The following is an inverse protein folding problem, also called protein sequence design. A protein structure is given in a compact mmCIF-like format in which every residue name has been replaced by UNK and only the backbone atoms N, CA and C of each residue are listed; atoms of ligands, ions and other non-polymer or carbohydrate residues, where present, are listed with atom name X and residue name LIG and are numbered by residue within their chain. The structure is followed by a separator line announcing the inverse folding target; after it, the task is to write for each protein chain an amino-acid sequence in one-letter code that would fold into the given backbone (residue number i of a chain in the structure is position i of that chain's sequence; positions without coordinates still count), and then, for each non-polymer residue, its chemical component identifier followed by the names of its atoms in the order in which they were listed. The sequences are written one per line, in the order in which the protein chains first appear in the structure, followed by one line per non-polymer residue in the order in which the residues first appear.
data_IF_277695134493
#
_entry.id   IF_277695134493
#
_cell.length_a   1.000
_cell.length_b   1.000
_cell.length_c   1.000
_cell.angle_alpha   90.00
_cell.angle_beta   90.00
_cell.angle_gamma   90.00
#
_symmetry.space_group_name_H-M   'P 1'
#
loop_
_entity.id
_entity.type
_entity.pdbx_description
1 polymer ?
#
# COMPACT_ATOMS: atom_id res chain seq x y z
N UNK A 1 60.25 10.30 11.56
CA UNK A 1 59.04 10.62 10.55
C UNK A 1 57.80 9.37 10.19
N UNK A 2 57.12 8.90 11.35
CA UNK A 2 56.16 7.82 11.07
C UNK A 2 55.04 8.24 10.16
N UNK A 3 54.78 7.84 8.92
CA UNK A 3 53.82 7.93 7.75
C UNK A 3 52.44 7.46 8.62
N UNK A 4 51.50 8.43 8.60
CA UNK A 4 50.03 8.25 9.05
C UNK A 4 49.61 6.82 8.55
N UNK A 5 49.83 5.94 9.29
CA UNK A 5 48.90 4.84 8.73
C UNK A 5 47.20 5.39 8.13
N UNK A 6 46.68 5.21 6.72
CA UNK A 6 44.72 5.76 6.85
C UNK A 6 44.25 4.82 7.55
N UNK A 7 43.62 5.58 7.82
CA UNK A 7 42.22 5.16 8.94
C UNK A 7 41.85 4.35 8.56
N UNK A 8 42.25 2.75 7.91
CA UNK A 8 41.25 1.73 8.00
C UNK A 8 40.07 2.07 8.18
N UNK A 9 39.33 2.32 9.42
CA UNK A 9 38.23 2.29 9.84
C UNK A 9 37.17 2.81 8.98
N UNK A 10 37.52 4.10 8.87
CA UNK A 10 36.98 5.31 7.77
C UNK A 10 37.22 4.32 6.21
N UNK A 11 37.76 4.13 5.87
CA UNK A 11 37.62 3.32 4.00
C UNK A 11 36.69 2.52 4.27
N UNK A 12 36.35 1.65 5.93
CA UNK A 12 35.83 0.17 5.56
C UNK A 12 34.04 1.06 5.81
N UNK A 13 34.10 2.32 6.06
CA UNK A 13 32.86 2.52 6.56
C UNK A 13 32.16 3.12 5.04
N UNK A 14 33.31 3.71 4.65
CA UNK A 14 32.61 4.47 3.25
C UNK A 14 32.55 3.27 2.08
N UNK A 15 33.18 2.45 2.41
CA UNK A 15 32.86 1.58 1.14
C UNK A 15 31.52 0.59 1.36
N UNK A 16 31.28 0.40 2.57
CA UNK A 16 30.10 -0.70 3.12
C UNK A 16 28.86 0.75 2.53
N UNK A 17 28.90 1.90 2.44
CA UNK A 17 28.05 2.99 2.42
C UNK A 17 27.98 3.02 0.80
N UNK A 18 28.68 3.21 0.08
CA UNK A 18 28.98 2.94 -1.11
C UNK A 18 28.59 1.67 -1.33
N UNK A 19 28.61 0.42 -1.13
CA UNK A 19 28.14 -0.71 -1.44
C UNK A 19 26.66 -0.58 -1.60
N UNK A 20 26.39 0.13 0.02
CA UNK A 20 24.58 -0.22 0.38
C UNK A 20 23.83 0.81 -0.95
N UNK A 21 24.24 1.99 -0.97
CA UNK A 21 23.82 2.95 -2.67
C UNK A 21 23.69 2.20 -3.80
N UNK A 22 24.91 1.64 -3.90
CA UNK A 22 24.74 0.58 -5.20
C UNK A 22 23.69 -0.62 -5.72
N UNK A 23 23.51 -1.51 -4.11
CA UNK A 23 22.59 -1.72 -3.54
C UNK A 23 21.34 -0.92 -3.88
N UNK A 24 21.10 -0.50 -3.37
CA UNK A 24 19.72 0.28 -3.41
C UNK A 24 19.70 0.86 -5.05
N UNK A 25 20.18 1.40 -5.47
CA UNK A 25 20.47 2.01 -6.62
C UNK A 25 19.98 0.90 -8.04
N UNK A 26 20.70 -0.33 -7.91
CA UNK A 26 20.10 -1.34 -8.21
C UNK A 26 18.97 -2.13 -8.08
N UNK A 27 18.12 -1.98 -6.70
CA UNK A 27 16.69 -2.79 -6.42
C UNK A 27 15.83 -1.32 -6.90
N UNK A 28 16.47 0.17 -7.18
CA UNK A 28 15.72 0.65 -7.79
C UNK A 28 15.46 0.58 -9.24
N UNK A 29 16.90 0.17 -9.94
CA UNK A 29 16.35 -0.43 -11.48
C UNK A 29 15.87 -1.44 -12.10
N UNK A 30 15.38 -2.41 -10.96
CA UNK A 30 14.96 -3.49 -11.09
C UNK A 30 13.60 -3.56 -10.50
N UNK A 31 13.30 -2.19 -9.94
CA UNK A 31 11.87 -2.55 -9.60
C UNK A 31 10.93 -2.94 -9.94
N UNK A 32 10.76 -2.52 -11.58
CA UNK A 32 9.45 -3.44 -12.10
C UNK A 32 9.57 -4.93 -11.75
N UNK A 33 10.61 -5.48 -11.62
CA UNK A 33 10.65 -6.72 -11.79
C UNK A 33 9.80 -7.14 -10.22
N UNK A 34 10.72 -6.45 -9.51
CA UNK A 34 10.89 -6.48 -7.84
C UNK A 34 9.16 -6.39 -7.47
N UNK A 35 8.68 -5.60 -7.68
CA UNK A 35 7.19 -5.09 -7.88
C UNK A 35 6.33 -6.08 -7.99
N UNK A 36 6.54 -6.55 -9.30
CA UNK A 36 5.82 -7.60 -9.93
C UNK A 36 5.62 -8.83 -9.17
N UNK A 37 7.19 -9.41 -8.54
CA UNK A 37 7.26 -10.76 -7.75
C UNK A 37 6.67 -10.45 -6.44
N UNK A 38 6.62 -9.22 -5.82
CA UNK A 38 6.68 -8.77 -4.78
C UNK A 38 4.88 -9.10 -4.46
N UNK A 39 4.24 -8.35 -5.62
CA UNK A 39 2.69 -8.56 -5.49
C UNK A 39 2.23 -10.05 -5.73
N UNK A 40 2.74 -10.95 -6.39
CA UNK A 40 2.10 -12.14 -6.80
C UNK A 40 2.70 -12.72 -5.46
N UNK A 41 3.79 -12.81 -4.80
CA UNK A 41 4.05 -12.86 -3.06
C UNK A 41 3.19 -12.76 -2.38
N UNK A 42 2.49 -11.57 -1.91
CA UNK A 42 1.58 -10.84 -1.66
C UNK A 42 0.28 -11.69 -2.05
N UNK A 43 -0.48 -11.35 -2.98
CA UNK A 43 -1.34 -12.58 -3.74
C UNK A 43 -1.53 -13.43 -3.10
N UNK A 44 -0.16 -14.22 -3.36
CA UNK A 44 -0.01 -16.00 -2.90
C UNK A 44 -0.78 -15.76 -1.15
N UNK A 45 0.22 -14.87 -0.86
CA UNK A 45 -0.12 -15.19 0.49
C UNK A 45 -1.35 -14.78 1.15
N UNK A 46 -2.10 -13.37 0.88
CA UNK A 46 -3.19 -13.77 0.93
C UNK A 46 -4.64 -14.50 0.63
N UNK A 47 -4.00 -14.81 -0.70
CA UNK A 47 -4.74 -16.21 -1.37
C UNK A 47 -5.19 -17.40 -0.49
N UNK A 48 -3.75 -17.96 -0.38
CA UNK A 48 -3.71 -19.49 0.86
C UNK A 48 -4.45 -19.76 1.95
N UNK A 49 -5.11 -18.48 2.32
CA UNK A 49 -6.04 -19.66 3.23
C UNK A 49 -7.30 -19.66 2.82
N UNK A 50 -7.71 -19.46 1.39
CA UNK A 50 -8.83 -19.57 0.95
C UNK A 50 -8.58 -21.14 0.36
N UNK A 51 -7.49 -21.14 -0.61
CA UNK A 51 -6.91 -22.11 -1.08
C UNK A 51 -6.82 -23.52 -0.11
N UNK A 52 -6.31 -23.25 1.28
CA UNK A 52 -6.69 -24.14 2.23
C UNK A 52 -7.62 -24.85 3.07
N UNK A 53 -8.73 -23.42 2.77
CA UNK A 53 -10.11 -24.21 3.10
C UNK A 53 -10.87 -24.73 2.46
N UNK A 54 -10.78 -24.40 1.05
CA UNK A 54 -11.42 -25.58 -0.17
C UNK A 54 -10.76 -26.70 -0.18
N UNK A 55 -9.17 -27.07 0.30
CA UNK A 55 -8.66 -28.47 0.60
C UNK A 55 -9.27 -29.06 1.83
N UNK A 56 -9.81 -28.03 3.18
CA UNK A 56 -10.13 -28.66 3.93
C UNK A 56 -11.63 -29.47 3.42
N UNK A 57 -12.00 -28.53 2.74
CA UNK A 57 -13.48 -29.29 2.12
C UNK A 57 -13.50 -30.18 1.15
N UNK A 58 -12.79 -30.99 0.97
CA UNK A 58 -12.32 -32.14 0.65
C UNK A 58 -11.69 -32.34 -1.28
N UNK A 59 -11.20 -30.59 -1.42
CA UNK A 59 -11.52 -30.38 -3.25
C UNK A 59 -9.64 -30.22 -3.24
N UNK A 60 -9.37 -31.11 -4.63
CA UNK A 60 -8.02 -31.39 -4.49
C UNK A 60 -7.08 -30.20 -4.86
N UNK A 61 -6.07 -30.07 -4.58
CA UNK A 61 -5.32 -28.75 -4.79
C UNK A 61 -5.29 -27.88 -5.84
N UNK A 62 -4.93 -28.71 -6.56
CA UNK A 62 -4.75 -27.75 -8.10
C UNK A 62 -6.27 -27.06 -8.63
N UNK A 63 -7.34 -28.04 -8.47
CA UNK A 63 -8.81 -27.59 -8.31
C UNK A 63 -8.84 -26.21 -7.30
N UNK A 64 -8.81 -26.05 -6.07
CA UNK A 64 -8.54 -25.05 -5.00
C UNK A 64 -7.98 -24.42 -5.89
N UNK A 65 -6.54 -24.34 -6.61
CA UNK A 65 -6.24 -23.26 -6.93
C UNK A 65 -6.46 -22.33 -7.72
N UNK A 66 -7.14 -23.40 -9.13
CA UNK A 66 -7.68 -23.09 -9.96
C UNK A 66 -9.00 -22.19 -9.99
N UNK A 67 -9.76 -22.23 -8.95
CA UNK A 67 -10.83 -21.99 -8.57
C UNK A 67 -10.78 -20.55 -7.85
N UNK A 68 -9.75 -20.34 -7.31
CA UNK A 68 -9.23 -18.99 -6.17
C UNK A 68 -8.48 -18.26 -7.06
N UNK A 69 -7.94 -18.91 -7.65
CA UNK A 69 -7.44 -17.72 -9.44
C UNK A 69 -8.39 -17.21 -10.09
N UNK A 70 -9.57 -18.24 -10.54
CA UNK A 70 -10.59 -17.48 -11.37
C UNK A 70 -10.99 -16.35 -10.61
N UNK A 71 -11.81 -16.67 -9.22
CA UNK A 71 -12.50 -15.89 -8.40
C UNK A 71 -11.26 -14.29 -8.66
N UNK A 72 -10.33 -14.31 -7.97
CA UNK A 72 -8.85 -12.92 -8.05
C UNK A 72 -9.38 -12.92 -9.19
N UNK A 73 -9.11 -13.51 -10.72
CA UNK A 73 -9.10 -12.55 -11.92
C UNK A 73 -10.82 -12.11 -12.44
N UNK A 74 -11.31 -12.55 -11.67
CA UNK A 74 -13.00 -11.68 -11.74
C UNK A 74 -13.25 -10.95 -10.90
N UNK A 75 -12.52 -10.91 -9.64
CA UNK A 75 -12.43 -9.88 -8.83
C UNK A 75 -11.53 -8.33 -9.38
N UNK A 76 -10.19 -8.49 -9.69
CA UNK A 76 -9.73 -7.78 -10.48
C UNK A 76 -10.50 -7.24 -11.25
N UNK A 77 -10.54 -7.87 -12.54
CA UNK A 77 -11.27 -7.66 -13.58
C UNK A 77 -12.78 -6.69 -13.03
N UNK A 78 -13.56 -7.21 -12.33
CA UNK A 78 -14.61 -6.23 -11.76
C UNK A 78 -13.95 -4.94 -10.83
N UNK A 79 -13.02 -4.91 -10.53
CA UNK A 79 -12.55 -4.14 -9.55
C UNK A 79 -12.49 -2.71 -10.71
N UNK A 80 -11.29 -3.50 -11.79
CA UNK A 80 -11.00 -2.59 -12.58
C UNK A 80 -11.53 -2.02 -13.77
N UNK A 81 -12.61 -2.66 -14.03
CA UNK A 81 -13.99 -2.44 -14.95
C UNK A 81 -14.61 -0.94 -13.87
N UNK A 82 -14.95 -1.25 -12.43
CA UNK A 82 -15.76 -0.11 -11.91
C UNK A 82 -14.94 0.97 -11.67
N UNK A 83 -13.48 0.70 -11.46
CA UNK A 83 -12.71 1.86 -11.39
C UNK A 83 -12.78 2.68 -13.24
N UNK A 84 -12.50 1.85 -14.03
CA UNK A 84 -12.48 2.99 -15.47
C UNK A 84 -13.64 3.46 -15.60
N UNK A 85 -14.94 2.77 -15.57
CA UNK A 85 -16.10 3.40 -15.76
C UNK A 85 -16.74 4.55 -14.95
N UNK A 86 -16.35 4.54 -13.65
CA UNK A 86 -16.00 5.04 -12.77
C UNK A 86 -15.49 6.76 -12.94
N UNK A 87 -14.33 6.23 -12.99
CA UNK A 87 -13.55 7.52 -13.54
C UNK A 87 -13.50 8.02 -15.38
N UNK A 88 -13.96 7.28 -15.95
CA UNK A 88 -14.25 7.83 -17.07
C UNK A 88 -15.65 9.09 -16.77
N UNK A 89 -16.43 8.85 -16.52
CA UNK A 89 -17.30 9.54 -16.14
C UNK A 89 -17.49 10.74 -14.87
N UNK A 90 -16.40 10.20 -13.96
CA UNK A 90 -15.67 11.69 -13.44
C UNK A 90 -14.85 12.49 -14.34
N UNK A 91 -13.95 11.92 -14.84
CA UNK A 91 -13.79 13.07 -16.13
C UNK A 91 -14.65 13.85 -16.54
N UNK A 92 -16.02 13.23 -17.15
CA UNK A 92 -16.83 14.16 -18.23
C UNK A 92 -17.22 15.07 -17.17
N UNK A 93 -17.62 15.40 -16.09
CA UNK A 93 -18.21 16.29 -14.98
C UNK A 93 -16.90 17.36 -14.72
N UNK A 94 -15.27 16.84 -15.10
CA UNK A 94 -14.40 17.95 -15.05
C UNK A 94 -14.89 19.11 -15.27
N UNK A 95 -15.53 19.55 -16.49
CA UNK A 95 -15.83 20.71 -17.07
C UNK A 95 -17.33 21.30 -15.60
N UNK A 96 -17.96 20.78 -15.33
CA UNK A 96 -18.63 21.01 -14.36
C UNK A 96 -18.58 21.52 -12.92
N UNK A 97 -17.53 20.68 -12.58
CA UNK A 97 -16.64 20.70 -11.46
C UNK A 97 -15.90 22.74 -11.61
N UNK A 98 -14.83 22.64 -12.65
CA UNK A 98 -14.38 23.78 -13.31
C UNK A 98 -15.53 25.36 -12.37
N UNK A 99 -16.78 24.92 -13.37
CA UNK A 99 -17.63 26.11 -13.30
C UNK A 99 -17.69 26.33 -12.11
N UNK A 100 -18.18 25.09 -11.35
CA UNK A 100 -18.97 25.52 -10.10
C UNK A 100 -17.97 25.69 -8.98
N UNK A 101 -16.58 25.08 -9.18
CA UNK A 101 -15.06 25.71 -8.59
C UNK A 101 -15.00 27.24 -8.27
N UNK A 102 -15.19 27.43 -10.02
CA UNK A 102 -15.26 28.99 -10.32
C UNK A 102 -15.72 30.01 -9.56
N UNK A 103 -17.33 29.33 -9.61
CA UNK A 103 -18.23 29.99 -9.44
C UNK A 103 -18.14 30.05 -7.91
N UNK A 104 -17.88 29.23 -6.58
CA UNK A 104 -18.03 29.46 -5.20
C UNK A 104 -16.66 30.21 -4.88
N UNK A 105 -15.38 30.44 -5.85
CA UNK A 105 -14.27 31.07 -5.71
C UNK A 105 -14.78 32.50 -5.73
N UNK A 106 -15.71 32.91 -6.55
CA UNK A 106 -16.19 34.75 -6.80
C UNK A 106 -17.05 34.78 -5.95
N UNK A 107 -17.77 34.17 -5.55
CA UNK A 107 -18.43 34.51 -3.81
C UNK A 107 -17.83 34.41 -2.64
N UNK A 108 -16.53 33.78 -2.67
CA UNK A 108 -15.60 33.87 -1.69
C UNK A 108 -14.74 35.09 -1.61
N UNK A 109 -14.57 35.70 -2.58
CA UNK A 109 -13.60 37.07 -2.70
C UNK A 109 -14.73 37.95 -2.63
N UNK A 110 -16.36 37.94 -3.13
CA UNK A 110 -17.02 39.00 -2.97
C UNK A 110 -17.51 39.30 -1.03
N UNK A 111 -16.99 37.81 -0.61
CA UNK A 111 -17.53 37.95 0.92
C UNK A 111 -16.66 38.04 1.84
N UNK A 112 -14.88 38.07 0.83
CA UNK A 112 -13.54 38.38 1.03
C UNK A 112 -13.00 39.05 0.96
N UNK A 113 -13.27 40.44 0.95
CA UNK A 113 -12.51 41.67 -0.20
C UNK A 113 -11.01 41.69 0.08
N UNK A 114 -10.19 41.18 1.30
CA UNK A 114 -8.74 41.96 2.18
C UNK A 114 -8.34 40.21 1.04
N UNK A 115 -9.11 38.99 1.03
CA UNK A 115 -8.00 37.94 -0.16
C UNK A 115 -8.03 38.41 -1.47
N UNK A 116 -7.07 39.56 -1.91
CA UNK A 116 -6.37 39.27 -2.92
C UNK A 116 -5.72 38.75 -3.81
N UNK A 117 -7.05 37.30 -4.46
CA UNK A 117 -6.60 36.61 -5.33
C UNK A 117 -6.47 37.16 -6.59
N UNK A 118 -5.70 37.51 -6.67
CA UNK A 118 -4.86 38.04 -7.92
C UNK A 118 -5.30 37.09 -9.10
N UNK A 119 -6.72 36.01 -9.33
CA UNK A 119 -6.38 34.95 -10.15
C UNK A 119 -7.74 35.16 -10.66
N UNK A 120 -7.32 35.82 -11.93
CA UNK A 120 -8.40 35.95 -13.19
C UNK A 120 -9.18 34.81 -13.19
N UNK A 121 -10.03 34.40 -13.34
CA UNK A 121 -11.13 32.97 -13.53
C UNK A 121 -10.41 32.81 -15.05
N UNK A 122 -10.13 33.31 -15.60
CA UNK A 122 -9.90 33.08 -17.33
C UNK A 122 -8.38 32.22 -17.72
N UNK A 123 -7.70 32.91 -16.33
CA UNK A 123 -6.16 32.16 -16.82
C UNK A 123 -5.71 30.95 -16.34
N UNK A 124 -7.41 30.77 -15.11
CA UNK A 124 -7.27 29.45 -14.45
C UNK A 124 -7.76 28.08 -15.39
N UNK A 125 -8.75 28.72 -16.04
CA UNK A 125 -9.51 27.99 -17.35
C UNK A 125 -8.40 27.70 -18.38
N UNK A 126 -7.86 28.64 -18.86
CA UNK A 126 -6.68 28.85 -19.77
C UNK A 126 -5.40 27.62 -19.77
N UNK A 127 -5.23 27.66 -18.00
CA UNK A 127 -3.80 26.85 -17.54
C UNK A 127 -4.51 25.57 -17.06
N UNK A 128 -5.51 24.93 -16.88
CA UNK A 128 -6.60 23.57 -17.08
C UNK A 128 -6.41 23.10 -18.95
N UNK A 129 -5.40 23.44 -19.49
CA UNK A 129 -5.79 22.53 -20.98
C UNK A 129 -6.62 21.56 -21.56
N UNK A 130 -7.14 21.84 -22.32
CA UNK A 130 -8.02 20.53 -22.27
C UNK A 130 -7.06 19.34 -22.81
N UNK A 131 -5.86 19.48 -23.54
CA UNK A 131 -4.88 18.99 -23.79
C UNK A 131 -3.95 18.04 -22.86
N UNK A 132 -4.18 18.88 -21.54
CA UNK A 132 -3.55 18.06 -19.85
C UNK A 132 -4.49 17.47 -19.82
N UNK A 133 -6.01 17.07 -19.95
CA UNK A 133 -6.64 16.52 -19.54
C UNK A 133 -6.47 14.66 -20.82
N UNK A 134 -6.69 15.64 -21.93
CA UNK A 134 -6.65 14.55 -23.08
C UNK A 134 -5.37 13.84 -23.09
N UNK A 135 -4.08 14.03 -22.43
CA UNK A 135 -3.03 13.59 -22.39
C UNK A 135 -3.06 12.41 -21.15
N UNK A 136 -3.58 13.11 -20.03
CA UNK A 136 -3.93 12.62 -18.62
C UNK A 136 -4.76 11.12 -18.69
N UNK A 137 -5.80 11.58 -19.81
CA UNK A 137 -6.90 10.35 -20.06
C UNK A 137 -6.03 9.40 -20.79
N UNK A 138 -5.65 9.59 -21.99
CA UNK A 138 -4.48 8.39 -23.01
C UNK A 138 -3.37 7.98 -21.85
N UNK A 139 -2.77 8.70 -20.93
CA UNK A 139 -2.21 7.77 -20.44
C UNK A 139 -2.38 7.23 -19.10
N UNK A 140 -3.78 7.28 -19.22
CA UNK A 140 -4.49 6.22 -18.34
C UNK A 140 -5.11 5.26 -19.67
N UNK A 141 -5.51 5.47 -20.63
CA UNK A 141 -6.09 4.37 -21.41
C UNK A 141 -4.77 3.20 -21.85
N UNK A 142 -3.26 4.18 -22.24
CA UNK A 142 -2.06 3.76 -22.57
C UNK A 142 -1.95 2.51 -20.35
N UNK A 143 -1.95 2.80 -19.73
CA UNK A 143 -1.67 2.23 -18.46
C UNK A 143 -2.71 1.05 -18.14
N UNK A 144 -3.79 1.30 -18.86
CA UNK A 144 -4.62 -0.01 -19.26
C UNK A 144 -4.69 -0.93 -19.47
N UNK A 145 -3.69 -0.53 -21.24
CA UNK A 145 -3.62 -1.89 -21.71
C UNK A 145 -1.93 -2.30 -21.63
N UNK A 146 -1.53 -1.55 -21.38
CA UNK A 146 0.29 -1.95 -20.50
C UNK A 146 0.02 -2.90 -19.59
N UNK A 147 -1.45 -2.66 -18.49
CA UNK A 147 -2.11 -2.90 -17.07
C UNK A 147 -2.54 -5.00 -17.39
N UNK A 148 -3.05 -4.90 -18.67
CA UNK A 148 -3.29 -6.45 -18.95
C UNK A 148 -2.48 -7.05 -19.27
N UNK A 149 -1.25 -7.17 -19.78
CA UNK A 149 0.05 -7.84 -19.89
C UNK A 149 0.40 -7.97 -18.83
N UNK A 150 1.00 -7.19 -17.64
CA UNK A 150 1.37 -7.47 -16.29
C UNK A 150 0.24 -8.13 -15.94
N UNK A 151 -0.85 -7.94 -15.51
CA UNK A 151 -1.88 -8.94 -15.24
C UNK A 151 -1.66 -10.24 -15.15
N UNK A 152 -1.64 -10.48 -16.75
CA UNK A 152 -1.37 -12.00 -17.07
C UNK A 152 -0.09 -12.57 -16.49
N UNK A 153 0.90 -12.04 -16.45
CA UNK A 153 2.32 -12.45 -15.62
C UNK A 153 2.05 -12.53 -14.59
N UNK A 154 1.42 -11.64 -13.93
CA UNK A 154 1.24 -11.47 -12.06
C UNK A 154 0.62 -12.77 -11.63
N UNK A 155 -0.84 -13.18 -12.76
CA UNK A 155 -1.20 -14.31 -12.12
C UNK A 155 -0.81 -15.44 -12.49
N UNK A 156 -0.26 -15.47 -13.64
CA UNK A 156 0.97 -16.87 -13.80
C UNK A 156 1.57 -16.72 -12.45
N UNK A 157 2.40 -15.95 -12.42
CA UNK A 157 3.07 -15.80 -10.91
C UNK A 157 2.78 -16.46 -9.81
N UNK A 158 1.69 -15.63 -9.52
CA UNK A 158 0.66 -15.81 -8.57
C UNK A 158 0.30 -17.26 -8.31
N UNK A 159 0.02 -18.14 -9.61
CA UNK A 159 -0.32 -19.74 -9.54
C UNK A 159 0.89 -20.58 -9.48
N UNK A 160 2.08 -20.22 -9.86
CA UNK A 160 3.74 -20.78 -9.51
C UNK A 160 3.96 -20.80 -7.91
N UNK A 161 3.68 -19.74 -7.58
CA UNK A 161 3.71 -19.40 -6.09
C UNK A 161 3.17 -20.11 -5.09
N UNK A 162 1.59 -19.97 -5.57
CA UNK A 162 0.52 -21.11 -4.64
C UNK A 162 0.92 -22.36 -4.93
N UNK A 163 1.68 -22.97 -6.08
CA UNK A 163 2.08 -24.66 -6.36
C UNK A 163 3.41 -24.23 -5.30
N UNK A 164 3.98 -23.79 -5.27
CA UNK A 164 5.76 -23.81 -4.71
C UNK A 164 5.86 -23.22 -3.18
N UNK A 165 4.81 -22.73 -2.57
CA UNK A 165 4.90 -22.30 -1.21
C UNK A 165 5.07 -23.49 -0.25
N UNK A 166 4.22 -24.94 -0.74
CA UNK A 166 4.33 -26.04 0.18
C UNK A 166 5.52 -26.66 -0.05
N UNK A 167 6.71 -26.33 -1.19
CA UNK A 167 7.99 -27.39 -1.46
C UNK A 167 8.87 -26.23 -1.04
N UNK A 168 9.01 -25.05 -0.32
CA UNK A 168 10.11 -24.09 0.11
C UNK A 168 10.47 -24.21 1.93
N UNK A 169 9.55 -24.74 2.40
CA UNK A 169 10.31 -25.28 3.81
C UNK A 169 10.91 -26.51 3.92
N UNK A 170 10.95 -27.54 2.90
CA UNK A 170 11.56 -28.84 2.59
C UNK A 170 12.90 -28.34 1.41
N UNK A 171 12.88 -27.52 0.82
CA UNK A 171 13.92 -27.20 -0.18
C UNK A 171 14.73 -26.65 0.72
N UNK A 172 14.66 -26.00 1.58
CA UNK A 172 15.36 -24.81 2.84
C UNK A 172 15.46 -25.71 3.71
N UNK A 173 15.29 -26.76 4.35
CA UNK A 173 15.78 -27.80 5.13
C UNK A 173 16.92 -28.64 4.49
N UNK A 174 17.32 -28.89 2.96
CA UNK A 174 18.42 -29.11 2.46
C UNK A 174 19.89 -28.65 2.42
N UNK A 175 19.11 -26.56 2.14
CA UNK A 175 19.54 -26.09 1.28
C UNK A 175 20.51 -25.48 2.34
N UNK A 176 20.50 -25.23 3.99
CA UNK A 176 21.03 -24.41 5.10
C UNK A 176 21.68 -25.43 6.04
N UNK A 177 22.92 -25.18 5.94
CA UNK A 177 23.81 -25.77 7.06
C UNK A 177 23.65 -26.04 8.82
N UNK A 178 22.76 -24.97 9.10
CA UNK A 178 22.21 -24.96 10.37
C UNK A 178 20.14 -25.11 10.64
N UNK A 179 20.12 -26.05 9.63
CA UNK A 179 18.41 -25.42 9.54
C UNK A 179 17.17 -25.16 10.82
N UNK A 180 17.57 -25.74 11.89
CA UNK A 180 16.51 -25.80 13.27
C UNK A 180 16.80 -23.59 13.69
N UNK A 181 17.75 -22.82 13.04
CA UNK A 181 17.96 -21.51 13.84
C UNK A 181 17.36 -20.70 12.63
N UNK A 182 17.56 -20.63 11.23
CA UNK A 182 17.02 -20.04 9.91
C UNK A 182 15.41 -20.38 9.81
N UNK A 183 15.04 -21.74 9.57
CA UNK A 183 13.61 -22.48 9.40
C UNK A 183 12.95 -21.64 10.51
N UNK A 184 13.11 -21.41 11.97
CA UNK A 184 12.48 -20.76 12.74
C UNK A 184 12.22 -19.67 13.03
N UNK A 185 13.37 -18.95 12.46
CA UNK A 185 13.50 -17.30 11.63
C UNK A 185 11.98 -17.04 10.89
N UNK A 186 12.58 -17.74 9.62
CA UNK A 186 11.83 -17.83 8.34
C UNK A 186 10.81 -18.18 8.74
N UNK A 187 9.86 -18.85 8.98
CA UNK A 187 8.80 -19.62 9.59
C UNK A 187 8.06 -18.54 10.62
N UNK A 188 8.55 -18.20 11.49
CA UNK A 188 7.80 -17.01 12.20
C UNK A 188 7.60 -15.30 11.09
N UNK A 189 8.84 -14.98 10.33
CA UNK A 189 8.85 -13.74 9.30
C UNK A 189 7.47 -14.76 8.40
N UNK A 190 7.46 -15.59 7.78
CA UNK A 190 5.89 -15.64 7.13
C UNK A 190 4.71 -15.82 7.13
N UNK A 191 4.80 -16.32 8.84
CA UNK A 191 3.40 -16.46 9.40
C UNK A 191 2.99 -15.23 10.34
N UNK A 192 3.95 -14.47 10.62
CA UNK A 192 4.14 -12.19 11.10
C UNK A 192 3.33 -12.04 9.82
N UNK A 193 4.09 -11.72 8.49
CA UNK A 193 3.64 -11.44 7.58
C UNK A 193 2.04 -11.90 6.92
N UNK A 194 2.26 -13.29 7.11
CA UNK A 194 0.41 -13.55 6.07
C UNK A 194 -0.09 -13.27 7.21
N UNK A 195 -0.56 -13.15 8.90
CA UNK A 195 -1.32 -12.42 9.61
C UNK A 195 -1.33 -11.30 9.34
N UNK A 196 -0.52 -10.47 9.64
CA UNK A 196 -0.62 -9.10 8.79
C UNK A 196 -1.52 -8.72 7.74
N UNK A 197 -0.78 -9.25 6.60
CA UNK A 197 -1.33 -9.07 5.30
C UNK A 197 -3.18 -9.50 5.13
N UNK A 198 -3.27 -11.02 6.26
CA UNK A 198 -5.09 -11.37 5.65
C UNK A 198 -5.31 -10.26 6.47
N UNK A 199 -5.18 -9.70 7.82
CA UNK A 199 -5.75 -9.24 8.83
C UNK A 199 -6.17 -7.47 8.33
N UNK A 200 -4.98 -6.89 7.28
CA UNK A 200 -5.13 -6.12 6.43
C UNK A 200 -5.75 -5.56 5.42
N UNK A 201 -6.03 -6.62 4.77
CA UNK A 201 -6.87 -6.79 3.70
C UNK A 201 -8.46 -7.03 3.92
N UNK A 202 -8.78 -7.80 5.66
CA UNK A 202 -9.86 -7.78 5.96
C UNK A 202 -10.60 -6.26 6.64
N UNK A 203 -9.62 -5.93 7.42
CA UNK A 203 -9.84 -4.45 7.98
C UNK A 203 -9.90 -3.46 6.70
N UNK A 204 -9.36 -3.63 5.34
CA UNK A 204 -9.72 -2.41 4.24
C UNK A 204 -10.70 -2.62 3.72
N UNK A 205 -10.99 -4.43 3.29
CA UNK A 205 -12.62 -4.63 3.17
C UNK A 205 -13.65 -3.88 3.67
N UNK A 206 -13.37 -3.96 4.82
CA UNK A 206 -14.63 -3.14 6.03
C UNK A 206 -14.20 -2.21 5.44
N UNK A 207 -13.21 -1.23 5.63
CA UNK A 207 -13.40 0.11 5.59
C UNK A 207 -13.84 0.41 3.89
N UNK A 208 -13.20 -0.25 3.27
CA UNK A 208 -13.88 0.73 1.56
C UNK A 208 -15.70 -0.04 1.79
N UNK A 209 -16.48 -1.47 2.33
CA UNK A 209 -17.55 -1.42 2.85
C UNK A 209 -18.44 -0.27 3.43
N UNK A 210 -17.86 0.13 4.36
CA UNK A 210 -18.68 1.10 5.19
C UNK A 210 -18.36 2.32 4.50
N UNK A 211 -17.26 2.52 4.36
CA UNK A 211 -17.44 4.28 3.28
C UNK A 211 -18.15 4.17 2.05
N UNK A 212 -18.26 2.78 1.31
CA UNK A 212 -19.15 2.93 0.19
C UNK A 212 -20.70 2.70 0.38
N UNK A 213 -21.56 2.36 2.05
CA UNK A 213 -22.33 2.29 2.33
C UNK A 213 -22.43 3.95 2.56
N UNK A 214 -21.67 4.44 3.36
CA UNK A 214 -22.29 5.96 4.32
C UNK A 214 -21.78 7.12 2.80
N UNK A 215 -21.61 6.92 1.81
CA UNK A 215 -21.26 7.79 0.64
C UNK A 215 -22.34 7.83 -0.50
N UNK A 216 -22.85 6.05 -0.58
CA UNK A 216 -24.49 5.81 -0.84
C UNK A 216 -25.26 6.54 -0.46
N UNK A 217 -25.55 6.09 0.97
CA UNK A 217 -26.57 6.91 1.81
C UNK A 217 -26.88 8.08 2.06
N UNK A 218 -25.51 8.76 1.73
CA UNK A 218 -25.42 10.26 1.78
C UNK A 218 -25.91 10.73 0.17
N UNK A 219 -25.68 10.21 -0.47
CA UNK A 219 -25.97 10.45 -2.32
C UNK A 219 -24.84 10.80 -2.81
N UNK A 220 -23.72 10.71 -2.52
CA UNK A 220 -22.20 11.33 -2.74
C UNK A 220 -22.57 10.37 -3.80
N UNK A 221 -22.34 11.10 -5.21
CA UNK A 221 -21.50 10.65 -6.60
C UNK A 221 -20.30 9.81 -6.65
N UNK A 222 -20.28 8.33 -7.12
CA UNK A 222 -18.99 8.21 -7.43
C UNK A 222 -18.84 7.24 -6.27
N UNK A 223 -19.47 7.30 -5.00
CA UNK A 223 -19.04 6.43 -3.81
C UNK A 223 -18.80 4.95 -3.81
N UNK A 224 -18.42 4.25 -4.71
CA UNK A 224 -18.17 3.20 -5.33
C UNK A 224 -16.63 2.62 -5.21
N UNK A 225 -16.39 4.68 -6.13
CA UNK A 225 -14.80 4.97 -6.95
C UNK A 225 -13.75 5.08 -5.47
N UNK A 226 -14.96 6.22 -4.91
CA UNK A 226 -14.11 6.35 -3.64
C UNK A 226 -13.72 5.59 -2.57
N UNK A 227 -14.71 4.76 -2.07
CA UNK A 227 -14.72 3.47 -1.35
C UNK A 227 -13.19 2.34 -2.23
N UNK A 228 -13.47 2.20 -3.26
CA UNK A 228 -12.11 1.53 -3.70
C UNK A 228 -11.26 2.14 -3.18
N UNK A 229 -11.04 3.51 -3.41
CA UNK A 229 -10.00 3.97 -3.33
C UNK A 229 -9.53 4.33 -1.82
N UNK A 230 -10.31 4.26 -0.74
CA UNK A 230 -10.53 4.03 0.75
C UNK A 230 -9.69 2.86 0.74
N UNK A 231 -10.03 1.40 0.07
CA UNK A 231 -9.98 0.20 0.47
C UNK A 231 -8.03 -0.06 0.13
N UNK A 232 -8.10 0.27 -1.23
CA UNK A 232 -6.59 0.57 -1.60
C UNK A 232 -5.48 1.21 -1.18
N UNK A 233 -5.89 2.65 -0.63
CA UNK A 233 -5.47 2.88 0.11
C UNK A 233 -4.90 3.21 1.77
N UNK A 234 -6.06 2.32 2.43
CA UNK A 234 -5.91 1.73 3.40
C UNK A 234 -4.91 0.91 3.89
N UNK A 235 -3.85 0.32 3.11
CA UNK A 235 -2.80 -0.69 3.08
C UNK A 235 -1.69 0.24 3.32
N UNK A 236 -1.65 1.73 3.25
CA UNK A 236 -1.24 2.69 3.65
C UNK A 236 -0.68 3.36 5.00
N UNK A 237 0.19 3.01 5.72
CA UNK A 237 -0.70 3.41 7.39
C UNK A 237 -0.46 5.09 7.25
N UNK A 238 -1.22 5.65 8.20
CA UNK A 238 -1.62 7.05 8.20
C UNK A 238 -1.80 7.59 7.23
N UNK A 239 -1.21 7.99 6.21
CA UNK A 239 -1.15 8.56 4.92
C UNK A 239 -2.73 8.24 3.75
N UNK A 240 -2.99 6.95 4.22
CA UNK A 240 -3.88 6.55 3.15
C UNK A 240 -4.84 6.92 3.29
N UNK A 241 -5.26 7.32 4.58
CA UNK A 241 -6.42 7.71 5.71
C UNK A 241 -7.07 8.68 5.26
N UNK A 242 -5.84 9.86 5.37
CA UNK A 242 -6.03 11.03 4.60
C UNK A 242 -6.21 11.42 3.05
N UNK A 243 -5.16 10.34 2.02
CA UNK A 243 -5.41 10.83 0.68
C UNK A 243 -6.58 10.42 0.08
N UNK A 244 -7.11 9.44 1.09
CA UNK A 244 -8.91 8.80 0.22
C UNK A 244 -10.17 9.64 0.68
N UNK A 245 -9.62 10.51 2.01
CA UNK A 245 -10.95 11.38 1.89
C UNK A 245 -11.08 12.77 1.63
N UNK A 246 -9.81 13.36 1.01
CA UNK A 246 -9.56 13.92 0.74
C UNK A 246 -10.55 14.40 -0.83
N UNK A 247 -11.03 13.79 -1.79
CA UNK A 247 -11.13 13.97 -3.28
C UNK A 247 -12.63 14.23 -2.65
N UNK A 248 -13.14 12.95 -2.50
CA UNK A 248 -14.50 13.04 -2.29
C UNK A 248 -15.02 13.89 -1.15
N UNK A 249 -14.36 14.51 -0.70
CA UNK A 249 -14.50 16.27 0.40
C UNK A 249 -14.63 16.92 -0.61
N UNK A 250 -13.60 17.41 -1.13
CA UNK A 250 -13.62 18.49 -2.34
C UNK A 250 -14.78 17.93 -3.50
N UNK A 251 -15.15 17.06 -3.81
CA UNK A 251 -16.38 16.77 -5.05
C UNK A 251 -17.57 17.17 -3.58
N UNK A 252 -18.00 16.87 -2.97
CA UNK A 252 -19.19 16.98 -1.55
C UNK A 252 -18.70 18.43 -1.84
N UNK A 253 -17.97 19.32 -1.10
CA UNK A 253 -18.11 20.58 -1.40
C UNK A 253 -18.49 21.32 -2.24
N UNK A 254 -18.28 21.22 -3.27
CA UNK A 254 -18.35 21.21 -4.68
C UNK A 254 -19.85 21.45 -5.17
N UNK A 255 -20.30 20.04 -5.06
CA UNK A 255 -21.73 20.11 -5.57
C UNK A 255 -22.92 19.73 -4.32
N UNK A 256 -22.56 19.74 -3.18
CA UNK A 256 -23.61 19.14 -2.41
C UNK A 256 -23.61 20.14 -1.65
N UNK A 257 -22.34 21.16 -1.20
CA UNK A 257 -22.51 21.99 0.70
C UNK A 257 -21.54 21.84 1.22
N UNK A 258 -20.97 22.65 2.30
CA UNK A 258 -20.14 22.38 3.15
C UNK A 258 -21.02 21.55 4.37
N UNK A 259 -21.91 21.72 4.44
CA UNK A 259 -23.10 20.07 5.69
C UNK A 259 -22.60 19.16 4.89
N UNK A 260 -22.71 18.81 4.38
CA UNK A 260 -22.34 17.42 3.65
C UNK A 260 -20.93 17.09 3.44
N UNK A 261 -19.96 17.86 3.39
CA UNK A 261 -18.71 17.76 3.25
C UNK A 261 -18.01 17.49 4.51
N UNK A 262 -18.78 18.05 5.75
CA UNK A 262 -18.12 18.19 6.98
C UNK A 262 -18.75 16.71 7.24
N UNK A 263 -20.44 15.82 7.11
CA UNK A 263 -20.35 14.30 7.02
C UNK A 263 -19.86 13.67 6.51
N UNK A 264 -19.28 13.88 5.32
CA UNK A 264 -18.26 12.87 4.52
C UNK A 264 -16.88 13.05 5.40
N UNK A 265 -16.76 14.18 5.49
CA UNK A 265 -15.53 14.25 6.81
C UNK A 265 -15.78 13.39 8.09
N UNK A 266 -16.69 13.72 8.48
CA UNK A 266 -16.97 12.30 10.16
C UNK A 266 -16.77 11.36 9.78
N UNK A 267 -17.22 10.51 8.60
CA UNK A 267 -17.14 9.87 8.28
C UNK A 267 -15.89 8.96 8.02
N UNK A 268 -15.19 9.39 7.32
CA UNK A 268 -13.74 8.55 6.94
C UNK A 268 -13.46 8.96 8.38
N UNK A 269 -13.29 9.94 9.26
CA UNK A 269 -12.59 10.34 10.49
C UNK A 269 -13.04 9.40 11.49
N UNK A 270 -14.15 8.72 11.74
CA UNK A 270 -14.78 8.05 12.34
C UNK A 270 -14.42 6.34 11.98
N UNK A 271 -14.77 5.97 10.38
CA UNK A 271 -14.24 5.13 10.14
C UNK A 271 -12.46 4.05 10.41
N UNK A 272 -11.84 5.32 10.16
CA UNK A 272 -10.33 5.42 10.32
C UNK A 272 -10.10 5.63 11.63
N UNK A 273 -10.59 6.30 12.68
CA UNK A 273 -10.41 6.08 13.97
C UNK A 273 -10.65 4.71 14.62
N UNK A 274 -11.95 4.16 14.38
CA UNK A 274 -12.43 2.82 14.62
C UNK A 274 -11.20 1.86 14.25
N UNK A 275 -11.39 1.56 12.87
CA UNK A 275 -10.58 0.37 12.23
C UNK A 275 -9.11 0.81 12.49
N UNK A 276 -8.99 1.85 11.86
CA UNK A 276 -7.34 2.27 12.37
C UNK A 276 -6.61 2.21 13.68
N UNK A 277 -7.31 3.07 14.50
CA UNK A 277 -6.93 3.46 15.59
C UNK A 277 -7.17 2.40 16.62
N UNK A 278 -8.49 1.98 17.06
CA UNK A 278 -8.78 0.28 17.33
C UNK A 278 -9.00 -0.61 17.12
N UNK A 279 -9.49 -0.89 15.93
CA UNK A 279 -9.42 -2.82 15.36
C UNK A 279 -8.38 -3.27 14.97
N UNK A 280 -7.57 -2.49 14.49
CA UNK A 280 -6.09 -2.73 13.66
C UNK A 280 -5.19 -3.01 15.45
N UNK A 281 -5.22 -2.12 15.87
CA UNK A 281 -4.01 -2.46 17.13
C UNK A 281 -4.62 -3.99 17.61
N UNK A 282 -5.78 -3.97 18.13
CA UNK A 282 -6.13 -4.98 19.08
C UNK A 282 -6.35 -5.93 17.98
N UNK A 283 -6.48 -6.20 17.02
CA UNK A 283 -6.27 -7.53 16.27
C UNK A 283 -4.98 -7.68 15.51
N UNK A 284 -3.97 -6.74 15.64
CA UNK A 284 -2.96 -7.31 15.18
C UNK A 284 -2.07 -7.52 16.46
N UNK A 285 -2.47 -6.82 17.43
CA UNK A 285 -1.38 -6.93 19.00
C UNK A 285 0.31 -6.39 18.44
N UNK A 286 0.92 -6.88 19.55
CA UNK A 286 2.55 -6.26 19.32
C UNK A 286 3.13 -7.26 18.41
N UNK A 287 2.69 -7.92 17.69
CA UNK A 287 3.22 -8.88 17.13
C UNK A 287 4.27 -8.57 15.88
N UNK A 288 4.16 -7.26 15.39
CA UNK A 288 5.59 -6.52 14.60
C UNK A 288 6.33 -5.89 15.21
N UNK A 289 6.26 -5.80 16.21
CA UNK A 289 7.23 -5.19 17.32
C UNK A 289 8.54 -4.12 16.33
N UNK A 290 7.52 -2.87 15.72
CA UNK A 290 8.55 -2.29 15.40
C UNK A 290 7.67 -0.83 15.86
N UNK A 291 8.66 0.69 15.95
CA UNK A 291 8.28 1.68 16.21
C UNK A 291 7.26 2.29 15.34
N UNK A 292 6.49 3.41 15.40
CA UNK A 292 5.59 4.13 14.68
C UNK A 292 6.55 5.18 13.75
N UNK A 293 8.04 5.58 14.33
CA UNK A 293 8.70 6.00 13.62
C UNK A 293 9.53 5.14 12.21
N UNK A 294 9.36 3.82 12.68
CA UNK A 294 10.25 2.80 11.59
C UNK A 294 9.11 2.64 10.55
N UNK A 295 8.11 2.57 11.20
CA UNK A 295 6.64 2.18 9.92
C UNK A 295 6.68 3.32 9.35
N UNK A 296 6.95 4.61 9.85
CA UNK A 296 6.79 5.90 8.67
C UNK A 296 7.74 5.81 7.89
N UNK A 297 9.07 5.83 8.43
CA UNK A 297 10.25 5.86 7.48
C UNK A 297 10.51 4.52 6.40
N UNK A 298 9.88 3.38 6.93
CA UNK A 298 9.68 2.22 5.58
C UNK A 298 9.02 2.45 4.68
N UNK A 299 7.63 3.09 5.37
CA UNK A 299 6.63 3.58 3.96
C UNK A 299 7.35 4.30 2.89
N UNK A 300 8.75 5.76 3.27
CA UNK A 300 9.41 6.65 3.05
C UNK A 300 10.31 5.92 1.73
N UNK A 301 11.24 4.77 2.87
CA UNK A 301 12.15 4.16 1.61
C UNK A 301 11.56 3.38 0.78
N UNK A 302 10.66 2.01 1.30
CA UNK A 302 9.76 1.59 0.14
C UNK A 302 9.23 2.19 -0.65
N UNK A 303 8.27 3.47 -0.44
CA UNK A 303 7.73 4.12 -1.23
C UNK A 303 8.43 4.70 -2.72
N UNK A 304 9.98 5.06 -2.48
CA UNK A 304 10.65 5.67 -3.25
C UNK A 304 11.50 4.45 -3.95
N UNK A 305 11.38 3.53 -3.22
CA UNK A 305 12.52 2.15 -4.00
C UNK A 305 11.50 1.28 -4.72
N UNK A 306 10.29 1.30 -4.52
CA UNK A 306 9.61 0.10 -5.25
C UNK A 306 8.39 1.47 -5.81
N UNK A 307 7.97 2.65 -5.55
CA UNK A 307 6.92 3.20 -5.34
C UNK A 307 5.46 2.71 -4.73
N UNK A 308 4.07 2.73 -5.47
CA UNK A 308 3.15 3.00 -4.70
C UNK A 308 3.06 1.45 -3.87
N UNK A 309 3.50 0.39 -4.49
CA UNK A 309 3.67 -0.94 -4.21
C UNK A 309 4.51 -1.37 -2.62
N UNK A 310 5.42 -0.36 -3.30
CA UNK A 310 6.69 -0.67 -2.15
C UNK A 310 5.68 0.30 -0.76
N UNK A 311 5.41 1.30 -0.94
CA UNK A 311 4.52 1.69 0.73
C UNK A 311 3.30 0.68 1.01
N UNK A 312 2.62 0.21 -0.14
CA UNK A 312 1.39 -1.12 0.66
C UNK A 312 2.34 -2.07 1.18
N UNK A 313 3.50 -2.27 0.55
CA UNK A 313 4.19 -3.63 1.38
C UNK A 313 5.04 -3.11 2.37
N UNK A 314 5.49 -1.93 2.24
CA UNK A 314 6.30 -1.33 3.20
C UNK A 314 6.63 -1.93 5.18
N UNK A 315 5.77 -2.35 5.02
CA UNK A 315 5.04 -2.92 6.80
C UNK A 315 5.88 -4.81 6.49
N UNK A 316 5.37 -5.43 5.71
CA UNK A 316 5.89 -6.33 5.82
C UNK A 316 7.14 -6.59 5.16
N UNK A 317 7.78 -6.09 4.11
CA UNK A 317 9.00 -5.54 3.73
C UNK A 317 10.15 -5.72 4.98
N UNK A 318 9.78 -4.18 5.97
CA UNK A 318 10.43 -4.19 6.78
C UNK A 318 10.58 -5.25 7.84
N UNK A 319 9.36 -5.75 8.24
CA UNK A 319 9.57 -6.92 8.88
C UNK A 319 10.49 -7.88 8.75
N UNK A 320 10.28 -8.27 7.41
CA UNK A 320 10.93 -9.55 6.64
C UNK A 320 12.48 -9.08 7.26
N UNK A 321 13.27 -7.53 6.95
CA UNK A 321 14.34 -7.01 7.03
C UNK A 321 15.15 -7.57 8.34
N UNK A 322 13.80 -7.11 9.41
CA UNK A 322 13.91 -6.71 10.73
C UNK A 322 14.46 -8.35 11.54
N UNK A 323 13.81 -9.27 11.26
CA UNK A 323 13.92 -10.66 11.24
C UNK A 323 15.24 -11.19 10.76
N UNK A 324 15.06 -10.76 9.35
CA UNK A 324 16.89 -11.09 9.25
C UNK A 324 17.78 -10.71 9.62
N UNK A 325 17.61 -9.63 9.86
CA UNK A 325 18.92 -8.76 11.22
C UNK A 325 18.98 -9.59 12.60
N UNK A 326 17.92 -9.74 12.83
CA UNK A 326 17.56 -10.59 14.34
C UNK A 326 18.72 -11.64 14.59
N UNK A 327 18.52 -12.37 12.79
CA UNK A 327 19.17 -13.60 13.14
C UNK A 327 21.05 -13.67 13.06
N UNK A 328 21.13 -12.32 12.13
CA UNK A 328 22.57 -12.14 11.83
C UNK A 328 23.48 -11.19 13.15
N UNK A 329 24.68 -12.08 13.23
CA UNK A 329 25.33 -11.41 14.73
C UNK A 329 25.82 -10.28 14.87
N UNK A 330 25.85 -9.32 13.64
CA UNK A 330 25.96 -7.96 13.79
C UNK A 330 24.86 -7.45 13.69
N UNK A 331 24.01 -7.84 12.95
CA UNK A 331 22.55 -6.85 12.83
C UNK A 331 21.77 -6.94 13.88
N UNK A 332 21.70 -7.79 15.29
CA UNK A 332 21.07 -7.39 16.30
C UNK A 332 20.77 -6.37 17.13
N UNK A 333 21.77 -5.72 17.08
CA UNK A 333 21.99 -4.11 17.70
C UNK A 333 21.13 -3.44 16.73
N UNK A 334 20.49 -3.36 15.37
CA UNK A 334 20.05 -2.69 14.25
C UNK A 334 18.76 -3.03 14.85
N UNK A 335 18.29 -4.10 15.01
CA UNK A 335 17.19 -4.67 14.81
C UNK A 335 16.18 -4.17 16.59
N UNK A 336 16.70 -3.86 17.02
CA UNK A 336 16.68 -3.34 18.72
C UNK A 336 16.19 -1.92 18.58
N UNK A 337 17.13 -1.35 17.50
CA UNK A 337 16.87 0.53 16.99
C UNK A 337 15.52 0.59 16.52
N UNK A 338 14.97 -0.87 15.40
CA UNK A 338 13.84 -0.93 14.75
C UNK A 338 12.58 -1.22 15.79
N UNK A 339 12.33 -1.77 17.44
CA UNK A 339 11.57 -2.02 17.62
C UNK A 339 11.04 -0.92 18.23
N UNK A 340 9.65 -1.33 19.63
CA UNK A 340 9.13 -0.82 19.89
C UNK A 340 10.02 0.07 21.26
N UNK A 341 10.24 1.06 21.80
CA UNK A 341 11.19 1.66 22.51
C UNK A 341 10.92 0.60 24.28
N UNK A 342 12.26 0.64 24.51
CA UNK A 342 12.27 -0.09 25.48
C UNK A 342 12.08 -1.94 25.79
N UNK A 343 13.48 -2.70 25.34
CA UNK A 343 13.56 -3.69 25.49
C UNK A 343 12.73 -4.65 27.00
N UNK A 344 12.13 -5.53 26.34
CA UNK A 344 11.85 -6.05 28.22
C UNK A 344 13.18 -6.11 28.63
N UNK A 345 13.81 -5.70 29.91
CA UNK A 345 14.67 -6.31 30.66
C UNK A 345 14.39 -7.77 30.69
N UNK A 346 15.41 -8.63 29.90
CA UNK A 346 15.72 -10.13 30.89
C UNK A 346 16.80 -9.74 31.67
N UNK A 347 15.99 -9.91 32.56
CA UNK A 347 16.71 -9.76 34.28
C UNK A 347 17.02 -11.31 34.13
N UNK A 348 18.41 -11.68 34.22
CA UNK A 348 19.03 -13.10 34.29
C UNK A 348 17.88 -13.57 35.90
N UNK A 349 17.00 -14.38 35.95
CA UNK A 349 16.86 -14.84 37.13
C UNK A 349 17.83 -16.69 37.46
#
# INVERSE_FOLDING_TARGET
METPQPDKTGMHILLKLASLVVILAGIHAAADIIVQLLLALFFAIVLNPLVTWFIRQGVQRPVAITIVVVVMLIALTALVGVLAASFNEFISMLPKFNKELTRKLFKLQEMLPFLNLHMSPERMLQRMDSEKVVTFTTALMTGLSGAMASVLLLVMTVVFMLFEVRHVPYKMRFALNNPQIHIAGLHRALKGVSHYLALKTLLSLWTGVIVWLGLELMGVQFALMWAVLAFLLNYVPNIGAVISAVPPMIQVLLFNGVYECILVGALFLVVHMVIGNILEPRMMGHRLGMSTMVVFLSLLIWGWLLGPVGMLLSVPLTSVCKIWMETTKGGSKLAILLGPGRPKSRLPG
#
